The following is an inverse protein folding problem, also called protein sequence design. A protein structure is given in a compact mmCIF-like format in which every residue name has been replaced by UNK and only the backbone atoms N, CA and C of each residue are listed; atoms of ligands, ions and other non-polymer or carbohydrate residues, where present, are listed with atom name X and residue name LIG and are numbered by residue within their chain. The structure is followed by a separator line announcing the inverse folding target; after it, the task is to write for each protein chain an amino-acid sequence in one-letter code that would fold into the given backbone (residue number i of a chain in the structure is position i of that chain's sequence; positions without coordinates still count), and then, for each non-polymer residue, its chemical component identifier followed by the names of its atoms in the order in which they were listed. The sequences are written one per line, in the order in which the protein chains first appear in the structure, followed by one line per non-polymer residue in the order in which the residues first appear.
data_IF_304395888794
#
_entry.id   IF_304395888794
#
_cell.length_a   1.000
_cell.length_b   1.000
_cell.length_c   1.000
_cell.angle_alpha   90.00
_cell.angle_beta   90.00
_cell.angle_gamma   90.00
#
_symmetry.space_group_name_H-M   'P 1'
#
loop_
_entity.id
_entity.type
_entity.pdbx_description
1 polymer ?
#
# COMPACT_ATOMS: atom_id res chain seq x y z
N UNK A 1 -16.70 -8.66 24.66
CA UNK A 1 -16.01 -9.79 23.85
C UNK A 1 -14.91 -9.53 23.03
N UNK A 2 -14.00 -10.48 23.43
CA UNK A 2 -12.96 -10.30 22.24
C UNK A 2 -13.11 -10.83 21.04
N UNK A 3 -12.55 -9.58 20.71
CA UNK A 3 -12.46 -10.21 18.75
C UNK A 3 -11.39 -11.08 18.71
N UNK A 4 -11.98 -12.01 18.29
CA UNK A 4 -10.77 -13.18 17.45
C UNK A 4 -9.67 -11.93 17.03
N UNK A 5 -8.26 -12.80 16.78
CA UNK A 5 -6.90 -12.38 16.10
C UNK A 5 -7.15 -12.16 14.16
N UNK A 6 -8.27 -13.42 14.19
CA UNK A 6 -8.73 -13.41 12.81
C UNK A 6 -9.83 -12.37 12.51
N UNK A 7 -10.97 -12.13 13.39
CA UNK A 7 -11.51 -11.24 13.16
C UNK A 7 -10.71 -9.46 12.97
N UNK A 8 -10.28 -9.58 13.44
CA UNK A 8 -8.95 -8.08 13.96
C UNK A 8 -8.33 -7.97 12.53
N UNK A 9 -7.52 -9.28 12.16
CA UNK A 9 -7.19 -8.97 10.56
C UNK A 9 -8.37 -8.93 9.58
N UNK A 10 -9.35 -9.52 9.48
CA UNK A 10 -9.95 -9.09 8.38
C UNK A 10 -11.04 -7.54 8.63
N UNK A 11 -11.07 -6.87 9.89
CA UNK A 11 -11.56 -5.77 9.86
C UNK A 11 -10.49 -4.70 9.28
N UNK A 12 -8.89 -4.98 9.76
CA UNK A 12 -8.78 -3.87 8.63
C UNK A 12 -7.84 -4.17 7.66
N UNK A 13 -8.38 -5.37 6.96
CA UNK A 13 -8.14 -5.20 5.63
C UNK A 13 -9.20 -4.35 4.88
N UNK A 14 -10.36 -4.57 5.13
CA UNK A 14 -11.68 -3.95 5.11
C UNK A 14 -11.49 -2.26 5.36
N UNK A 15 -10.68 -1.86 6.28
CA UNK A 15 -10.42 -0.42 6.65
C UNK A 15 -9.55 -0.04 5.83
N UNK A 16 -8.22 -0.98 5.59
CA UNK A 16 -7.28 -0.45 4.59
C UNK A 16 -7.41 -0.70 2.75
N UNK A 17 -8.74 -1.12 2.88
CA UNK A 17 -9.50 -1.11 0.95
C UNK A 17 -10.07 0.14 1.30
N UNK A 18 -11.14 0.32 2.33
CA UNK A 18 -11.82 1.54 2.00
C UNK A 18 -10.63 2.72 1.95
N UNK A 19 -9.94 2.92 2.98
CA UNK A 19 -8.76 4.05 2.61
C UNK A 19 -8.07 4.35 1.75
N UNK A 20 -7.72 3.05 0.88
CA UNK A 20 -7.06 3.50 -0.42
C UNK A 20 -8.11 3.86 -1.31
N UNK A 21 -9.00 3.06 -1.77
CA UNK A 21 -10.15 3.61 -2.55
C UNK A 21 -10.46 4.90 -2.33
N UNK A 22 -10.67 5.55 -1.17
CA UNK A 22 -11.46 7.04 -1.18
C UNK A 22 -10.21 7.87 -0.87
N UNK A 23 -9.05 7.66 -0.36
CA UNK A 23 -7.67 8.74 -0.87
C UNK A 23 -7.30 8.56 -2.09
N UNK A 24 -6.39 7.38 -2.32
CA UNK A 24 -5.80 7.02 -3.56
C UNK A 24 -6.67 7.25 -4.92
N UNK A 25 -8.23 7.09 -4.53
CA UNK A 25 -8.97 6.53 -6.02
C UNK A 25 -8.66 5.06 -6.67
N UNK A 26 -8.25 4.54 -5.68
CA UNK A 26 -7.80 2.93 -6.25
C UNK A 26 -9.21 2.01 -6.25
N UNK A 27 -8.92 0.73 -7.05
CA UNK A 27 -9.56 0.49 -7.42
C UNK A 27 -9.69 -1.29 -6.93
N UNK A 28 -9.98 -1.94 -5.52
CA UNK A 28 -9.85 -2.81 -4.78
C UNK A 28 -10.33 -3.90 -4.59
N UNK A 29 -10.20 -4.73 -4.26
CA UNK A 29 -10.93 -5.89 -4.10
C UNK A 29 -10.12 -6.99 -3.21
N UNK A 30 -11.26 -7.44 -2.04
CA UNK A 30 -10.39 -8.33 -0.58
C UNK A 30 -10.19 -9.74 -1.75
N UNK A 31 -8.92 -10.43 -1.53
CA UNK A 31 -8.51 -11.79 -1.64
C UNK A 31 -9.03 -12.43 -1.06
N UNK A 32 -9.83 -13.71 -0.90
CA UNK A 32 -10.65 -14.63 -0.20
C UNK A 32 -9.53 -15.76 0.09
N UNK A 33 -9.27 -16.27 1.26
CA UNK A 33 -9.40 -17.65 1.17
C UNK A 33 -7.63 -18.27 1.80
N UNK A 34 -7.33 -19.37 2.19
CA UNK A 34 -6.15 -20.74 2.00
C UNK A 34 -5.56 -20.13 0.91
N UNK A 35 -4.38 -19.67 0.31
CA UNK A 35 -3.29 -19.67 -0.69
C UNK A 35 -3.76 -18.39 -1.60
N UNK A 36 -4.01 -17.01 -0.38
CA UNK A 36 -3.66 -15.90 -1.32
C UNK A 36 -2.22 -15.70 -1.81
N UNK A 37 -1.45 -16.52 -0.98
CA UNK A 37 0.11 -16.10 -1.48
C UNK A 37 0.46 -15.03 -0.79
N UNK A 38 0.03 -14.54 0.61
CA UNK A 38 0.50 -13.10 1.05
C UNK A 38 -0.07 -11.90 0.35
N UNK A 39 -1.20 -11.97 -0.20
CA UNK A 39 -2.01 -11.17 -0.84
C UNK A 39 -3.51 -10.42 -0.35
N UNK A 40 -3.96 -9.59 0.54
CA UNK A 40 -5.18 -9.40 0.79
C UNK A 40 -5.85 -8.98 0.17
N UNK A 41 -5.43 -7.54 -0.34
CA UNK A 41 -5.95 -6.77 -1.57
C UNK A 41 -5.23 -7.19 -3.00
N UNK A 42 -6.21 -6.74 -4.00
CA UNK A 42 -5.24 -6.55 -5.41
C UNK A 42 -6.50 -5.63 -6.00
N UNK A 43 -6.05 -5.09 -7.11
CA UNK A 43 -6.98 -4.27 -7.97
C UNK A 43 -6.03 -3.28 -8.93
N UNK A 44 -6.34 -2.03 -9.07
CA UNK A 44 -6.01 -0.93 -10.15
C UNK A 44 -5.83 0.53 -9.28
N UNK A 45 -4.65 1.21 -9.89
CA UNK A 45 -4.85 2.57 -9.45
C UNK A 45 -4.70 3.19 -11.03
N UNK A 46 -5.62 3.95 -11.25
CA UNK A 46 -4.92 5.06 -12.55
C UNK A 46 -5.49 6.23 -11.56
N UNK A 47 -4.07 7.12 -11.04
CA UNK A 47 -4.01 8.19 -11.20
C UNK A 47 -3.97 9.09 -12.22
N UNK A 48 -4.64 9.72 -12.94
CA UNK A 48 -4.65 10.79 -13.87
C UNK A 48 -6.29 10.92 -14.23
N UNK A 49 -6.60 12.00 -15.42
CA UNK A 49 -7.45 12.62 -16.17
C UNK A 49 -8.32 11.48 -17.19
N UNK A 50 -6.75 10.88 -17.61
CA UNK A 50 -7.20 10.33 -18.97
C UNK A 50 -7.45 8.50 -19.00
N UNK A 51 -7.15 8.28 -17.39
CA UNK A 51 -7.02 6.66 -17.03
C UNK A 51 -5.80 5.83 -17.84
N UNK A 52 -4.75 6.79 -19.02
CA UNK A 52 -3.83 6.11 -19.78
C UNK A 52 -2.10 5.31 -18.98
N UNK A 53 -2.19 5.53 -17.57
CA UNK A 53 -1.53 4.77 -16.60
C UNK A 53 -2.22 4.51 -15.83
N UNK A 54 -2.66 2.90 -16.04
CA UNK A 54 -3.40 1.85 -15.14
C UNK A 54 -2.01 1.09 -14.82
N UNK A 55 -2.17 1.11 -13.48
CA UNK A 55 -1.13 0.02 -12.18
C UNK A 55 -2.63 -0.98 -11.50
N UNK A 56 -1.09 -2.49 -11.76
CA UNK A 56 -1.71 -3.07 -10.62
C UNK A 56 -1.37 -3.07 -9.68
N UNK A 57 -2.22 -3.15 -8.45
CA UNK A 57 -1.81 -2.75 -7.23
C UNK A 57 -1.99 -4.12 -6.94
N UNK A 58 -0.87 -4.80 -5.93
CA UNK A 58 -1.42 -6.09 -4.70
C UNK A 58 -0.98 -5.30 -3.16
N UNK A 59 -2.00 -5.51 -2.23
CA UNK A 59 -1.65 -5.21 -1.42
C UNK A 59 -1.49 -6.12 -0.36
N UNK A 60 -0.70 -6.30 0.99
CA UNK A 60 -0.84 -7.10 2.27
C UNK A 60 -1.13 -6.28 3.23
N UNK A 61 -1.63 -6.55 4.53
CA UNK A 61 -2.38 -6.00 5.33
C UNK A 61 -1.44 -6.61 6.72
N UNK A 62 -1.34 -5.77 7.29
CA UNK A 62 -1.07 -6.49 8.56
C UNK A 62 -1.11 -5.17 9.93
N UNK A 63 -2.18 -6.14 10.83
CA UNK A 63 -2.72 -5.31 11.75
C UNK A 63 -1.97 -6.10 13.32
N UNK A 64 -0.84 -6.36 12.84
CA UNK A 64 0.03 -6.36 14.68
C UNK A 64 0.32 -5.27 15.52
N UNK A 65 0.39 -5.60 16.65
CA UNK A 65 0.61 -4.69 17.21
C UNK A 65 2.47 -4.10 17.96
N UNK A 66 2.95 -4.93 16.87
CA UNK A 66 4.57 -4.42 16.88
C UNK A 66 4.55 -3.90 15.35
N UNK A 67 5.91 -3.08 15.13
CA UNK A 67 5.95 -2.64 14.13
C UNK A 67 6.59 -3.76 12.75
N UNK A 68 6.27 -3.59 11.70
CA UNK A 68 6.76 -4.86 11.23
C UNK A 68 8.17 -5.09 10.57
N UNK A 69 8.58 -6.33 10.31
CA UNK A 69 9.82 -6.38 10.47
C UNK A 69 10.56 -6.61 8.77
N UNK A 70 11.90 -7.09 8.93
CA UNK A 70 12.46 -6.83 7.45
C UNK A 70 11.45 -8.26 6.80
N UNK A 71 11.50 -9.49 7.07
CA UNK A 71 11.09 -10.47 6.90
C UNK A 71 9.66 -10.36 5.78
N UNK A 72 8.77 -9.68 6.30
CA UNK A 72 7.39 -9.77 5.44
C UNK A 72 7.19 -8.58 4.26
N UNK A 73 8.47 -7.91 4.28
CA UNK A 73 9.53 -7.34 2.68
C UNK A 73 9.40 -8.39 2.00
N UNK A 74 10.12 -9.23 2.57
CA UNK A 74 10.91 -10.22 1.50
C UNK A 74 10.11 -11.21 0.66
N UNK A 75 8.93 -11.78 1.91
CA UNK A 75 7.88 -12.16 1.50
C UNK A 75 6.99 -11.71 0.52
N UNK A 76 6.95 -10.37 0.49
CA UNK A 76 6.36 -9.50 -0.12
C UNK A 76 6.35 -9.26 -1.71
N UNK A 77 8.19 -9.11 -1.84
CA UNK A 77 9.03 -9.28 -2.70
C UNK A 77 8.93 -10.45 -4.03
N UNK A 78 9.02 -11.89 -3.04
CA UNK A 78 8.09 -13.27 -3.47
C UNK A 78 6.79 -12.97 -4.02
N UNK A 79 6.33 -12.35 -3.46
CA UNK A 79 4.84 -12.19 -3.70
C UNK A 79 4.75 -10.79 -5.70
N UNK A 80 5.29 -10.20 -5.18
CA UNK A 80 5.31 -9.19 -6.29
C UNK A 80 6.27 -10.00 -7.80
N UNK A 81 7.36 -10.40 -7.34
CA UNK A 81 8.04 -11.16 -8.49
C UNK A 81 7.21 -12.28 -9.13
N UNK A 82 6.49 -13.33 -8.21
CA UNK A 82 5.50 -14.29 -8.91
C UNK A 82 4.28 -13.61 -10.00
N UNK A 83 4.11 -12.69 -9.12
CA UNK A 83 2.80 -12.09 -9.80
C UNK A 83 3.31 -11.67 -11.31
N UNK A 84 4.48 -10.76 -11.32
CA UNK A 84 5.12 -9.93 -12.11
C UNK A 84 5.21 -11.50 -13.55
N UNK A 85 5.59 -12.23 -13.17
CA UNK A 85 6.17 -13.49 -13.92
C UNK A 85 4.63 -13.88 -14.86
N UNK A 86 3.58 -13.83 -13.82
CA UNK A 86 1.93 -15.06 -14.32
C UNK A 86 1.67 -13.72 -15.48
N UNK A 87 1.10 -12.47 -15.05
CA UNK A 87 1.23 -11.48 -16.32
C UNK A 87 2.20 -11.38 -17.24
N UNK A 88 3.31 -11.16 -17.26
CA UNK A 88 4.28 -11.40 -18.81
C UNK A 88 4.03 -12.59 -19.46
N UNK A 89 3.11 -13.77 -19.01
CA UNK A 89 3.07 -14.75 -20.26
C UNK A 89 1.44 -14.94 -19.80
N UNK A 90 0.55 -13.87 -19.42
CA UNK A 90 -0.89 -13.59 -20.15
C UNK A 90 -0.83 -12.09 -20.77
N UNK A 91 0.24 -11.26 -20.98
CA UNK A 91 0.01 -10.06 -21.69
C UNK A 91 1.55 -10.27 -22.72
N UNK A 92 0.99 -9.36 -23.70
CA UNK A 92 2.30 -9.33 -24.71
C UNK A 92 3.13 -7.40 -24.42
N UNK A 93 2.58 -7.31 -23.18
CA UNK A 93 2.74 -6.14 -22.79
C UNK A 93 4.02 -5.93 -21.50
N UNK A 94 4.62 -4.95 -21.30
CA UNK A 94 5.35 -4.39 -20.01
C UNK A 94 3.93 -4.39 -18.86
N UNK A 95 4.02 -5.20 -17.45
CA UNK A 95 3.23 -5.11 -16.67
C UNK A 95 3.87 -4.37 -15.84
N UNK A 96 2.53 -3.20 -15.66
CA UNK A 96 2.92 -1.95 -14.47
C UNK A 96 2.82 -2.22 -13.23
N UNK A 97 3.06 -2.88 -12.49
CA UNK A 97 3.04 -3.72 -11.06
C UNK A 97 3.42 -3.23 -10.13
N UNK A 98 3.03 -2.97 -8.87
CA UNK A 98 3.83 -2.58 -7.61
C UNK A 98 3.20 -3.07 -6.41
N UNK A 99 3.46 -3.32 -5.23
CA UNK A 99 2.86 -3.45 -4.10
C UNK A 99 2.68 -2.43 -3.41
N UNK A 100 1.96 -3.17 -2.41
CA UNK A 100 1.67 -1.91 -1.04
C UNK A 100 1.88 -3.15 0.56
N UNK A 101 2.73 -3.03 0.86
CA UNK A 101 2.21 -3.03 2.26
C UNK A 101 1.75 -2.28 3.11
N UNK A 102 0.46 -2.36 4.14
CA UNK A 102 0.09 -1.73 4.78
C UNK A 102 0.03 -1.77 6.18
N UNK A 103 0.40 -1.68 7.07
CA UNK A 103 0.55 -2.07 8.66
C UNK A 103 -0.05 -0.84 9.89
N UNK A 104 -0.79 -1.42 10.94
CA UNK A 104 -1.18 -0.69 11.89
C UNK A 104 -0.40 -0.28 12.69
N UNK A 105 0.64 -0.70 12.72
CA UNK A 105 1.74 0.01 13.86
C UNK A 105 2.99 0.05 13.58
N UNK A 106 3.47 0.49 11.66
CA UNK A 106 4.46 0.90 11.19
C UNK A 106 5.24 0.03 10.72
N UNK A 107 6.83 0.99 11.09
CA UNK A 107 7.64 -0.86 10.41
C UNK A 107 8.99 -0.28 11.34
N UNK A 108 9.71 -1.08 11.53
CA UNK A 108 11.12 -1.21 11.79
C UNK A 108 12.30 -0.43 11.01
N UNK A 109 13.28 0.05 11.54
CA UNK A 109 14.10 0.97 10.68
C UNK A 109 14.72 -0.26 10.08
N UNK A 110 15.02 -1.08 9.92
CA UNK A 110 15.51 -2.80 8.87
C UNK A 110 14.25 -2.72 8.10
N UNK A 111 13.26 -2.64 8.34
CA UNK A 111 12.28 -2.55 7.20
C UNK A 111 11.89 -1.87 6.13
N UNK A 112 12.33 -0.56 6.87
CA UNK A 112 12.60 0.98 6.04
C UNK A 112 14.01 0.72 5.02
N UNK A 113 15.16 0.16 5.63
CA UNK A 113 16.15 0.20 4.93
C UNK A 113 16.20 -0.78 3.79
N UNK A 114 15.49 -2.08 4.44
CA UNK A 114 15.30 -2.75 3.15
C UNK A 114 14.83 -2.63 2.32
N UNK A 115 13.16 -2.23 2.42
CA UNK A 115 12.31 -2.01 1.30
C UNK A 115 13.32 -1.20 0.49
N UNK A 116 13.85 0.14 0.88
CA UNK A 116 14.74 1.16 0.05
C UNK A 116 15.60 0.38 -0.90
N UNK A 117 16.00 -0.49 -0.12
CA UNK A 117 17.03 -1.18 -0.88
C UNK A 117 16.95 -2.51 -2.15
N UNK A 118 15.57 -2.29 -1.82
CA UNK A 118 14.86 -3.62 -3.10
C UNK A 118 15.03 -3.21 -4.55
N UNK A 119 15.11 -3.84 -5.50
CA UNK A 119 14.58 -3.36 -6.86
C UNK A 119 13.41 -3.35 -7.35
N UNK A 120 12.32 -3.48 -6.18
CA UNK A 120 10.87 -4.10 -6.99
C UNK A 120 10.14 -2.67 -6.31
N UNK A 121 9.05 -2.54 -6.98
CA UNK A 121 8.74 -1.52 -7.09
C UNK A 121 7.37 -1.20 -5.82
N UNK A 122 7.87 -0.88 -4.65
CA UNK A 122 7.17 -0.78 -3.70
C UNK A 122 6.68 0.19 -2.87
N UNK A 123 5.47 0.04 -2.24
CA UNK A 123 4.96 1.21 -1.05
C UNK A 123 4.86 0.76 0.49
N UNK A 124 4.93 1.41 0.76
CA UNK A 124 5.02 0.99 3.28
C UNK A 124 4.13 2.29 3.09
N UNK A 125 2.87 1.70 3.77
CA UNK A 125 2.16 2.84 4.62
C UNK A 125 1.84 2.20 5.99
N UNK A 126 2.18 3.23 6.95
CA UNK A 126 1.38 2.91 7.97
C UNK A 126 0.20 4.13 8.34
N UNK A 127 -0.49 2.93 8.06
CA UNK A 127 -2.51 3.17 8.01
C UNK A 127 -2.40 2.83 9.61
N UNK A 128 -2.30 3.68 10.94
CA UNK A 128 -2.80 3.66 12.04
C UNK A 128 -4.08 3.51 12.51
N UNK A 129 -4.41 2.02 13.33
CA UNK A 129 -6.00 1.59 13.91
C UNK A 129 -5.58 2.28 15.18
N UNK A 130 -6.49 3.32 16.05
CA UNK A 130 -6.50 3.40 16.90
C UNK A 130 -7.42 2.69 18.40
N UNK A 131 -6.11 2.17 18.97
CA UNK A 131 -6.94 1.08 19.83
C UNK A 131 -7.65 1.35 21.03
N UNK A 132 -7.56 2.86 21.51
CA UNK A 132 -8.42 3.36 22.01
C UNK A 132 -9.55 3.23 21.75
N UNK A 133 -10.33 3.29 20.71
CA UNK A 133 -11.54 3.29 19.91
C UNK A 133 -12.33 1.89 19.84
N UNK A 134 -13.51 2.21 20.84
CA UNK A 134 -14.69 0.61 20.94
C UNK A 134 -14.69 -0.34 19.82
N UNK A 135 -14.68 0.43 18.41
CA UNK A 135 -14.86 0.34 16.83
C UNK A 135 -13.90 0.78 16.21
N UNK A 136 -13.50 -0.01 15.34
CA UNK A 136 -12.25 0.27 14.07
C UNK A 136 -13.20 1.66 13.00
N UNK A 137 -12.25 2.56 12.87
CA UNK A 137 -12.55 3.51 11.83
C UNK A 137 -12.78 2.98 10.06
N UNK A 138 -13.52 3.29 9.87
CA UNK A 138 -13.84 3.32 8.43
C UNK A 138 -12.59 3.25 7.51
N UNK A 139 -11.86 5.03 7.58
CA UNK A 139 -10.80 5.51 6.70
C UNK A 139 -9.74 5.13 8.01
N UNK A 140 -8.70 5.12 8.01
CA UNK A 140 -7.96 4.64 8.81
C UNK A 140 -6.47 6.73 8.69
N UNK A 141 -5.95 6.68 9.35
CA UNK A 141 -5.13 8.24 9.30
C UNK A 141 -4.05 7.22 8.53
N UNK A 142 -3.84 8.02 7.69
CA UNK A 142 -1.92 7.38 7.11
C UNK A 142 -0.70 8.36 8.39
N UNK A 143 0.14 7.78 8.89
CA UNK A 143 0.89 8.42 10.13
C UNK A 143 2.53 8.01 9.07
N UNK A 144 2.34 7.29 7.93
CA UNK A 144 3.94 7.28 7.40
C UNK A 144 3.65 6.12 6.02
N UNK A 145 4.47 6.91 5.05
CA UNK A 145 4.45 6.57 3.72
C UNK A 145 5.53 6.75 3.14
N UNK A 146 6.09 5.61 2.86
CA UNK A 146 7.46 5.56 1.81
C UNK A 146 7.43 4.45 1.05
N UNK A 147 7.52 5.26 -0.20
CA UNK A 147 8.09 4.16 -1.37
C UNK A 147 9.71 3.94 -1.38
N UNK A 148 9.95 3.15 -2.72
CA UNK A 148 11.61 3.19 -2.82
C UNK A 148 11.58 3.52 -4.41
N UNK A 149 12.92 3.88 -4.67
CA UNK A 149 13.25 4.26 -6.40
C UNK A 149 12.87 3.34 -7.01
N UNK A 150 12.62 1.97 -7.40
CA UNK A 150 11.87 1.36 -8.08
C UNK A 150 10.06 1.63 -8.67
N UNK A 151 9.79 2.06 -7.36
CA UNK A 151 8.49 2.74 -7.61
C UNK A 151 8.28 4.31 -8.12
N UNK A 152 8.88 4.70 -7.54
CA UNK A 152 9.22 6.43 -7.63
C UNK A 152 9.95 7.41 -7.69
N UNK A 153 11.48 6.70 -8.34
CA UNK A 153 12.57 7.48 -8.61
C UNK A 153 12.40 7.30 -10.38
N UNK A 154 13.73 8.31 -10.88
CA UNK A 154 13.45 8.76 -12.21
C UNK A 154 13.40 7.41 -13.30
N UNK A 155 13.36 6.74 -13.10
CA UNK A 155 13.73 5.27 -13.89
C UNK A 155 12.83 4.44 -13.06
N UNK A 156 12.15 4.78 -12.13
CA UNK A 156 10.83 3.63 -11.65
C UNK A 156 9.95 3.59 -12.32
N UNK A 157 8.84 2.70 -11.63
CA UNK A 157 7.53 2.70 -13.05
C UNK A 157 6.79 3.86 -12.66
N UNK A 158 6.79 4.96 -11.56
CA UNK A 158 6.08 5.79 -11.82
C UNK A 158 6.83 7.19 -12.77
N UNK A 159 8.22 6.97 -12.61
CA UNK A 159 9.27 7.68 -13.85
C UNK A 159 9.22 8.97 -13.17
N UNK A 160 9.12 9.34 -11.68
CA UNK A 160 9.34 10.63 -10.64
C UNK A 160 8.67 11.30 -10.99
N UNK A 161 7.56 11.24 -11.47
CA UNK A 161 6.17 12.26 -11.90
C UNK A 161 5.84 12.72 -10.37
N UNK A 162 5.62 11.42 -10.06
CA UNK A 162 4.55 11.97 -8.48
C UNK A 162 5.65 12.45 -7.34
N UNK A 163 4.99 13.01 -6.40
CA UNK A 163 5.54 14.16 -5.18
C UNK A 163 4.64 13.56 -4.15
N UNK A 164 4.99 12.97 -2.71
CA UNK A 164 4.37 13.10 -1.52
C UNK A 164 4.25 13.70 -0.44
N UNK A 165 3.56 14.78 -0.46
CA UNK A 165 3.09 16.12 0.56
C UNK A 165 2.62 16.14 1.77
N UNK A 166 3.38 16.07 3.07
CA UNK A 166 2.51 16.16 3.97
C UNK A 166 1.96 17.97 4.37
N UNK A 167 0.51 18.22 4.58
CA UNK A 167 0.06 19.35 4.73
C UNK A 167 -0.12 19.44 6.41
N UNK A 168 0.57 20.07 7.10
CA UNK A 168 -0.02 20.44 8.47
C UNK A 168 -1.40 21.46 8.41
N UNK A 169 -2.32 21.07 8.88
CA UNK A 169 -3.53 21.48 9.71
C UNK A 169 -3.41 21.90 11.00
N UNK A 170 -3.78 23.69 11.18
CA UNK A 170 -3.89 24.07 12.24
C UNK A 170 -5.21 22.75 13.17
N UNK A 171 -4.48 22.58 14.14
CA UNK A 171 -5.96 21.43 15.23
C UNK A 171 -6.36 20.71 14.59
N UNK A 172 -6.01 19.70 13.52
CA UNK A 172 -6.37 18.29 13.04
C UNK A 172 -4.60 17.83 12.69
N UNK A 173 -4.70 16.52 12.29
CA UNK A 173 -3.24 15.54 12.09
C UNK A 173 -3.39 15.81 10.38
N UNK A 174 -2.01 15.74 10.19
CA UNK A 174 -1.27 16.01 9.00
C UNK A 174 -2.15 15.21 7.86
N UNK A 175 -2.08 15.79 6.82
CA UNK A 175 -2.57 14.78 5.67
C UNK A 175 -1.62 14.93 4.39
N UNK A 176 -1.93 13.84 4.15
CA UNK A 176 -0.71 13.58 2.55
C UNK A 176 -1.08 13.64 1.51
N UNK A 177 -1.22 14.24 0.80
CA UNK A 177 -1.44 14.50 -0.93
C UNK A 177 -0.57 13.95 -1.59
N UNK A 178 -1.01 13.60 -2.55
CA UNK A 178 -0.20 13.09 -3.78
C UNK A 178 -0.36 14.47 -5.41
N UNK A 179 0.79 15.04 -5.56
CA UNK A 179 0.90 15.55 -6.75
C UNK A 179 1.50 14.39 -8.30
N UNK A 180 1.41 14.86 -9.13
CA UNK A 180 1.38 14.88 -10.59
C UNK A 180 1.77 15.56 -11.57
N UNK A 181 3.63 15.93 -11.63
CA UNK A 181 3.89 16.76 -12.02
C UNK A 181 3.32 18.40 -11.33
N UNK A 182 2.92 18.54 -10.21
CA UNK A 182 2.38 19.73 -9.53
C UNK A 182 0.97 19.71 -9.62
N UNK A 183 0.14 18.64 -10.33
CA UNK A 183 -1.10 18.68 -9.98
C UNK A 183 -1.56 17.60 -9.05
N UNK A 184 -2.74 17.96 -8.23
CA UNK A 184 -3.30 17.10 -7.15
C UNK A 184 -3.89 16.07 -7.95
N UNK A 185 -3.41 14.90 -7.10
CA UNK A 185 -4.52 13.27 -7.69
C UNK A 185 -5.04 12.56 -6.40
N UNK A 186 -4.53 13.17 -5.71
CA UNK A 186 -5.51 12.61 -4.32
C UNK A 186 -5.26 13.79 -3.27
#
# INVERSE_FOLDING_TARGET
MATSAACRGAAYELACLRTLESWMGMKLHRTGGAGDRGVDLRGWWAPGPSGADAYRVLVQCKAEKRPVGPATVRELEGTLLRAGWVEQRAQTAPVSLFAILASASGFSKQTLLHMRSSPLPMLLMHLAVDTSQATMPQVLPCQGFVWNDALAGRHGLLRGDYEAIWHTRVESAPVLTLYRGGVRVC
#
